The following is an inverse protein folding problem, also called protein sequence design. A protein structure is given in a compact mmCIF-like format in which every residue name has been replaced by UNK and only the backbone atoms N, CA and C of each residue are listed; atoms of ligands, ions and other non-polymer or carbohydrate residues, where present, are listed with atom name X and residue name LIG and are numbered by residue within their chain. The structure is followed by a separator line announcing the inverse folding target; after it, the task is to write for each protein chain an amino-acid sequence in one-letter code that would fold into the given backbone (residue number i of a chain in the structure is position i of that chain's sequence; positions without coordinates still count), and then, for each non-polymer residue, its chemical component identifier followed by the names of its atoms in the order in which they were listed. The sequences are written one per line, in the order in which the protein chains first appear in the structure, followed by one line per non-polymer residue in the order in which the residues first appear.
data_IF_711279949755
#
_entry.id   IF_711279949755
#
_cell.length_a   1.000
_cell.length_b   1.000
_cell.length_c   1.000
_cell.angle_alpha   90.00
_cell.angle_beta   90.00
_cell.angle_gamma   90.00
#
_symmetry.space_group_name_H-M   'P 1'
#
loop_
_entity.id
_entity.type
_entity.pdbx_description
1 polymer ?
#
# COMPACT_ATOMS: atom_id res chain seq x y z
N UNK A 1 -2.39 -16.96 18.92
CA UNK A 1 -3.22 -16.19 18.44
C UNK A 1 -3.02 -15.10 17.93
N UNK A 2 -1.75 -14.97 18.47
CA UNK A 2 -0.96 -13.41 17.42
C UNK A 2 -0.25 -13.85 16.38
N UNK A 3 0.22 -15.13 16.50
CA UNK A 3 0.92 -15.83 14.89
C UNK A 3 -0.30 -16.06 14.57
N UNK A 4 -1.48 -16.51 14.04
CA UNK A 4 -2.69 -17.12 12.97
C UNK A 4 -2.67 -15.33 12.82
N UNK A 5 -2.61 -14.25 13.79
CA UNK A 5 -2.89 -12.88 13.21
C UNK A 5 -2.23 -12.33 11.81
N UNK A 6 -0.80 -12.46 12.55
CA UNK A 6 0.36 -12.56 11.73
C UNK A 6 0.30 -13.17 10.16
N UNK A 7 -0.08 -14.65 10.70
CA UNK A 7 -0.16 -15.38 9.54
C UNK A 7 -1.24 -14.71 8.45
N UNK A 8 -2.46 -14.12 8.75
CA UNK A 8 -3.51 -13.86 8.05
C UNK A 8 -3.07 -12.20 7.55
N UNK A 9 -2.80 -11.73 8.56
CA UNK A 9 -2.20 -9.93 7.83
C UNK A 9 -1.20 -9.94 6.97
N UNK A 10 -0.54 -10.90 7.03
CA UNK A 10 0.39 -11.06 5.68
C UNK A 10 -0.09 -11.34 4.64
N UNK A 11 -1.11 -12.32 4.32
CA UNK A 11 -1.50 -12.79 2.86
C UNK A 11 -2.85 -11.67 2.74
N UNK A 12 -3.28 -10.73 3.18
CA UNK A 12 -3.96 -9.58 3.05
C UNK A 12 -3.20 -8.46 2.94
N UNK A 13 -1.88 -8.21 2.94
CA UNK A 13 -0.91 -7.66 2.80
C UNK A 13 -0.45 -7.27 1.05
N UNK A 14 -0.27 -8.98 1.13
CA UNK A 14 0.36 -9.34 -0.03
C UNK A 14 -1.00 -9.61 -0.98
N UNK A 15 -2.48 -9.24 -1.15
CA UNK A 15 -3.12 -9.67 -1.62
C UNK A 15 -3.01 -7.98 -2.37
N UNK A 16 -3.30 -7.19 -1.16
CA UNK A 16 -3.41 -5.41 -1.65
C UNK A 16 -2.19 -5.13 -2.59
N UNK A 17 -1.38 -5.65 -2.17
CA UNK A 17 0.23 -5.42 -3.10
C UNK A 17 -0.01 -5.82 -4.56
N UNK A 18 -0.27 -6.69 -4.79
CA UNK A 18 -0.63 -7.18 -6.25
C UNK A 18 -1.99 -6.28 -7.14
N UNK A 19 -2.65 -6.14 -5.53
CA UNK A 19 -3.82 -5.37 -6.66
C UNK A 19 -3.48 -3.83 -6.97
N UNK A 20 -2.75 -3.34 -6.06
CA UNK A 20 -1.95 -2.36 -5.82
C UNK A 20 -0.56 -1.97 -7.40
N UNK A 21 0.14 -3.26 -7.93
CA UNK A 21 1.08 -3.24 -8.62
C UNK A 21 -0.09 -3.26 -10.08
N UNK A 22 -1.10 -3.90 -10.30
CA UNK A 22 -1.46 -4.00 -11.03
C UNK A 22 -2.51 -3.09 -11.71
N UNK A 23 -2.92 -1.94 -10.76
CA UNK A 23 -3.89 -0.86 -11.05
C UNK A 23 -2.82 0.15 -11.23
N UNK A 24 -1.73 0.26 -10.74
CA UNK A 24 -0.48 1.26 -11.23
C UNK A 24 0.22 0.85 -12.57
N UNK A 25 0.31 -0.16 -12.68
CA UNK A 25 0.97 -0.93 -14.05
C UNK A 25 -0.20 -0.68 -15.58
N UNK A 26 -1.56 -0.21 -15.00
CA UNK A 26 -2.45 0.36 -15.60
C UNK A 26 -2.16 1.35 -17.25
N UNK A 27 -2.21 1.30 -18.30
CA UNK A 27 -1.88 2.43 -19.29
C UNK A 27 -3.02 3.57 -19.05
N UNK A 28 -4.10 3.00 -18.53
CA UNK A 28 -5.35 3.66 -18.31
C UNK A 28 -4.82 4.89 -17.50
N UNK A 29 -4.86 6.19 -17.55
CA UNK A 29 -4.63 7.16 -16.66
C UNK A 29 -5.21 7.08 -15.30
N UNK A 30 -6.51 7.23 -15.43
CA UNK A 30 -7.59 7.02 -14.21
C UNK A 30 -7.36 5.68 -13.12
N UNK A 31 -7.44 4.61 -14.02
CA UNK A 31 -6.94 3.49 -13.40
C UNK A 31 -5.67 3.64 -12.68
N UNK A 32 -4.39 3.96 -13.29
CA UNK A 32 -3.41 4.60 -12.72
C UNK A 32 -3.08 5.26 -11.73
N UNK A 33 -3.84 6.66 -11.68
CA UNK A 33 -4.58 7.23 -10.55
C UNK A 33 -5.19 6.40 -9.17
N UNK A 34 -6.36 5.97 -9.51
CA UNK A 34 -6.90 4.87 -8.45
C UNK A 34 -5.98 4.15 -8.05
N UNK A 35 -5.08 3.13 -8.48
CA UNK A 35 -4.10 2.52 -8.20
C UNK A 35 -3.29 3.26 -7.10
N UNK A 36 -2.49 4.49 -7.41
CA UNK A 36 -1.37 4.75 -6.41
C UNK A 36 -2.29 5.43 -5.00
N UNK A 37 -3.75 5.88 -5.33
CA UNK A 37 -4.53 5.93 -3.88
C UNK A 37 -4.40 4.68 -3.15
N UNK A 38 -5.16 3.59 -3.82
CA UNK A 38 -5.12 2.37 -2.96
C UNK A 38 -3.64 1.35 -2.68
N UNK A 39 -2.75 1.58 -3.20
CA UNK A 39 -1.49 1.59 -3.05
C UNK A 39 -1.07 2.50 -1.85
N UNK A 40 -1.24 3.65 -1.49
CA UNK A 40 -1.47 4.76 -0.50
C UNK A 40 -2.39 4.29 1.06
N UNK A 41 -3.20 3.92 0.83
CA UNK A 41 -4.22 3.32 1.57
C UNK A 41 -3.58 2.15 1.80
N UNK A 42 -3.73 0.76 1.40
CA UNK A 42 -3.73 -0.02 1.34
C UNK A 42 -1.85 -0.60 2.35
N UNK A 43 -1.01 0.46 2.10
CA UNK A 43 0.50 0.73 2.99
C UNK A 43 0.13 1.19 4.01
N UNK A 44 -0.54 2.10 4.11
CA UNK A 44 -0.70 2.85 5.77
C UNK A 44 -1.80 2.24 6.51
N UNK A 45 -2.84 0.77 5.55
CA UNK A 45 -3.23 -0.23 6.82
C UNK A 45 -2.40 -1.17 7.23
N UNK A 46 -1.51 -1.28 6.86
CA UNK A 46 -0.52 -2.03 6.79
C UNK A 46 0.29 -1.84 7.84
N UNK A 47 1.17 -0.53 7.83
CA UNK A 47 1.38 -0.29 9.23
C UNK A 47 1.15 0.13 10.49
N UNK A 48 -0.11 0.44 10.40
CA UNK A 48 -1.45 0.16 11.15
C UNK A 48 -1.46 -1.36 12.11
N UNK A 49 -1.42 -2.09 11.49
CA UNK A 49 -1.13 -3.74 11.43
C UNK A 49 -0.24 -4.26 12.35
N UNK A 50 1.16 -3.04 11.40
CA UNK A 50 2.15 -3.78 12.09
C UNK A 50 2.97 -3.33 13.62
N UNK A 51 1.88 -1.99 13.62
CA UNK A 51 2.12 -1.18 15.08
C UNK A 51 1.77 -2.39 16.12
N UNK A 52 0.34 -2.96 15.64
CA UNK A 52 -0.17 -3.76 17.05
C UNK A 52 0.73 -5.00 17.42
N UNK A 53 1.82 -5.25 16.69
CA UNK A 53 2.47 -6.63 16.61
C UNK A 53 4.21 -6.50 16.21
N UNK A 54 4.39 -5.12 17.24
CA UNK A 54 5.67 -4.70 17.52
C UNK A 54 6.70 -4.68 16.26
N UNK A 55 6.43 -4.85 15.10
CA UNK A 55 6.91 -5.13 13.66
C UNK A 55 7.49 -3.51 13.36
N UNK A 56 8.29 -3.03 13.91
CA UNK A 56 8.54 -1.28 13.70
C UNK A 56 9.17 -1.12 12.38
N UNK A 57 10.18 -2.47 12.38
CA UNK A 57 10.82 -2.07 10.54
C UNK A 57 10.16 -2.14 9.56
N UNK A 58 8.93 -3.03 9.67
CA UNK A 58 7.65 -3.03 8.73
C UNK A 58 6.72 -1.84 8.30
N UNK A 59 6.77 -1.39 9.69
CA UNK A 59 5.73 0.39 10.14
C UNK A 59 6.95 1.10 9.32
N UNK A 60 7.68 0.99 9.11
CA UNK A 60 8.62 2.28 8.83
C UNK A 60 8.74 2.31 6.96
N UNK A 61 8.97 0.91 6.59
CA UNK A 61 8.80 0.19 5.13
C UNK A 61 7.66 0.63 4.52
N UNK A 62 6.16 0.79 5.17
CA UNK A 62 5.13 0.95 4.57
C UNK A 62 4.40 2.50 4.70
N UNK A 63 5.11 3.19 5.40
CA UNK A 63 4.33 4.69 5.55
C UNK A 63 5.72 4.96 4.56
N UNK A 64 6.75 4.73 4.59
CA UNK A 64 7.65 5.65 3.19
C UNK A 64 7.02 5.31 1.57
N UNK A 65 6.36 3.97 1.52
CA UNK A 65 5.54 3.79 0.51
C UNK A 65 4.04 3.97 0.34
N UNK A 66 3.83 4.47 1.64
CA UNK A 66 2.51 5.73 1.41
C UNK A 66 2.96 6.99 1.25
N UNK A 67 3.84 7.64 1.52
CA UNK A 67 4.38 8.65 0.85
C UNK A 67 4.91 8.40 -0.66
N UNK A 68 5.52 7.61 -0.60
CA UNK A 68 6.12 7.21 -2.30
C UNK A 68 4.60 7.23 -3.41
N UNK A 69 3.53 6.25 -2.65
CA UNK A 69 2.50 6.42 -3.67
C UNK A 69 1.51 7.50 -3.85
N UNK A 70 1.45 8.05 -2.65
CA UNK A 70 0.59 9.61 -2.57
C UNK A 70 1.12 10.71 -3.72
N UNK A 71 2.91 10.36 -3.65
CA UNK A 71 3.82 11.39 -4.29
C UNK A 71 3.62 11.16 -5.75
N UNK A 72 3.60 10.06 -5.68
CA UNK A 72 3.21 9.12 -7.13
C UNK A 72 1.64 9.59 -8.17
N UNK A 73 1.27 9.50 -7.24
CA UNK A 73 -0.81 10.65 -7.71
C UNK A 73 -0.40 11.50 -8.09
N UNK A 74 0.15 12.29 -6.82
CA UNK A 74 0.31 13.60 -7.37
C UNK A 74 0.92 14.38 -8.27
N UNK A 75 2.09 13.83 -8.64
CA UNK A 75 2.64 13.46 -9.94
C UNK A 75 2.16 13.27 -10.92
N UNK A 76 1.56 12.44 -11.22
CA UNK A 76 0.72 11.60 -12.20
C UNK A 76 -1.11 12.90 -12.61
N UNK A 77 -1.23 13.28 -11.34
CA UNK A 77 -2.48 14.22 -11.02
C UNK A 77 -2.34 15.30 -12.13
N UNK A 78 -1.27 16.05 -12.01
CA UNK A 78 -0.27 17.03 -12.45
C UNK A 78 -0.27 17.51 -14.21
N UNK A 79 -0.13 16.12 -14.82
CA UNK A 79 -0.05 15.60 -16.28
C UNK A 79 -1.73 15.48 -17.19
N UNK A 80 -2.60 15.83 -16.42
CA UNK A 80 -4.10 15.84 -16.89
C UNK A 80 -4.40 17.17 -17.33
#
# INVERSE_FOLDING_TARGET
MIENFLLYGQWVILILSILSLYLVSSVNHETRLNGYILTGVSRFSGALIFIFVDLFAFVIANLIQTYIAFNGYYKNKKYE
#
